data_IF_137283099398
#
_entry.id   IF_137283099398
#
_cell.length_a   1.000
_cell.length_b   1.000
_cell.length_c   1.000
_cell.angle_alpha   90.00
_cell.angle_beta   90.00
_cell.angle_gamma   90.00
#
_symmetry.space_group_name_H-M   'P 1'
#
loop_
_entity.id
_entity.type
_entity.pdbx_description
1 polymer ?
#
# COMPACT_ATOMS: atom_id res chain seq x y z
N UNK A 1 -39.19 -30.99 -14.26
CA UNK A 1 -37.70 -31.69 -14.60
C UNK A 1 -36.69 -30.92 -15.24
N UNK A 2 -36.65 -31.16 -17.29
CA UNK A 2 -35.78 -30.60 -17.85
C UNK A 2 -35.73 -29.16 -18.04
N UNK A 3 -36.47 -28.42 -17.52
CA UNK A 3 -36.93 -26.83 -17.34
C UNK A 3 -35.87 -26.73 -16.03
N UNK A 4 -36.10 -27.46 -14.66
CA UNK A 4 -35.69 -26.90 -13.65
C UNK A 4 -33.83 -27.52 -13.30
N UNK A 5 -33.44 -28.18 -14.85
CA UNK A 5 -32.20 -28.71 -14.71
C UNK A 5 -31.21 -27.35 -15.37
N UNK A 6 -32.20 -27.22 -16.83
CA UNK A 6 -32.14 -26.03 -17.62
C UNK A 6 -31.75 -24.56 -16.88
N UNK A 7 -32.68 -24.25 -15.78
CA UNK A 7 -32.05 -23.44 -14.45
C UNK A 7 -31.23 -23.28 -14.22
N UNK A 8 -30.84 -24.35 -13.62
CA UNK A 8 -29.37 -24.84 -12.16
C UNK A 8 -28.53 -24.71 -13.44
N UNK A 9 -28.39 -25.00 -14.48
CA UNK A 9 -27.38 -25.00 -15.37
C UNK A 9 -26.90 -23.51 -15.73
N UNK A 10 -27.60 -22.68 -16.08
CA UNK A 10 -27.86 -21.18 -16.21
C UNK A 10 -27.29 -20.71 -15.23
N UNK A 11 -27.83 -20.52 -13.94
CA UNK A 11 -27.42 -20.33 -12.33
C UNK A 11 -26.18 -20.06 -12.24
N UNK A 12 -25.50 -21.78 -12.56
CA UNK A 12 -24.11 -22.14 -12.00
C UNK A 12 -23.28 -21.02 -13.52
N UNK A 13 -23.73 -20.84 -14.61
CA UNK A 13 -23.00 -20.18 -15.81
C UNK A 13 -23.03 -18.70 -15.18
N UNK A 14 -24.10 -18.40 -14.82
CA UNK A 14 -24.06 -16.70 -14.52
C UNK A 14 -23.04 -16.39 -12.79
N UNK A 15 -23.30 -17.55 -11.70
CA UNK A 15 -22.00 -17.18 -10.56
C UNK A 15 -21.00 -17.34 -11.10
N UNK A 16 -20.76 -18.74 -12.10
CA UNK A 16 -19.24 -18.69 -12.52
C UNK A 16 -19.15 -17.12 -13.56
N UNK A 17 -19.61 -16.69 -14.08
CA UNK A 17 -19.62 -15.07 -14.87
C UNK A 17 -18.87 -14.05 -13.72
N UNK A 18 -20.05 -13.80 -13.13
CA UNK A 18 -19.70 -12.94 -11.74
C UNK A 18 -18.39 -13.17 -11.34
N UNK A 19 -17.89 -14.64 -10.64
CA UNK A 19 -16.81 -14.94 -9.85
C UNK A 19 -15.77 -14.50 -10.81
N UNK A 20 -15.74 -14.51 -12.11
CA UNK A 20 -14.47 -14.28 -12.75
C UNK A 20 -14.42 -12.65 -13.26
N UNK A 21 -15.63 -11.98 -13.48
CA UNK A 21 -15.32 -10.51 -13.56
C UNK A 21 -15.06 -9.52 -12.36
N UNK A 22 -15.25 -10.54 -11.37
CA UNK A 22 -15.09 -9.40 -9.91
C UNK A 22 -13.50 -10.47 -9.38
N UNK A 23 -13.38 -11.54 -10.02
CA UNK A 23 -11.60 -11.72 -9.90
C UNK A 23 -10.62 -10.69 -10.88
N UNK A 24 -10.81 -10.00 -11.89
CA UNK A 24 -10.44 -9.27 -12.74
C UNK A 24 -10.60 -8.20 -12.45
N UNK A 25 -11.57 -7.94 -11.82
CA UNK A 25 -11.95 -6.58 -11.40
C UNK A 25 -10.56 -6.27 -9.61
N UNK A 26 -11.00 -7.10 -8.93
CA UNK A 26 -9.42 -7.78 -7.97
C UNK A 26 -8.40 -7.77 -8.33
N UNK A 27 -8.02 -8.25 -9.16
CA UNK A 27 -6.39 -7.98 -10.29
C UNK A 27 -5.96 -6.82 -10.11
N UNK A 28 -6.93 -5.89 -10.97
CA UNK A 28 -6.68 -5.01 -11.27
C UNK A 28 -6.71 -4.06 -10.39
N UNK A 29 -7.58 -3.97 -9.71
CA UNK A 29 -7.35 -2.94 -8.17
C UNK A 29 -6.27 -3.36 -7.45
N UNK A 30 -5.47 -4.75 -7.20
CA UNK A 30 -4.30 -4.99 -6.78
C UNK A 30 -3.37 -4.05 -7.07
N UNK A 31 -3.00 -4.52 -8.98
CA UNK A 31 -2.04 -3.83 -9.74
C UNK A 31 -1.84 -2.05 -8.91
N UNK A 32 -3.26 -1.38 -9.50
CA UNK A 32 -3.44 0.08 -9.48
C UNK A 32 -2.84 0.20 -7.81
N UNK A 33 -3.03 -0.79 -7.03
CA UNK A 33 -2.92 0.07 -5.60
C UNK A 33 -1.43 -0.20 -5.05
N UNK A 34 -0.78 -1.44 -5.91
CA UNK A 34 0.55 -1.55 -6.01
C UNK A 34 1.48 -0.55 -6.98
N UNK A 35 0.77 0.35 -8.21
CA UNK A 35 1.27 1.07 -8.35
C UNK A 35 1.34 2.41 -7.65
N UNK A 36 -0.21 2.68 -7.93
CA UNK A 36 -0.68 3.74 -6.90
C UNK A 36 0.44 4.03 -5.64
N UNK A 37 0.40 3.05 -4.63
CA UNK A 37 0.92 2.80 -3.03
C UNK A 37 2.67 2.97 -3.50
N UNK A 38 3.33 2.54 -4.76
CA UNK A 38 4.75 2.92 -4.82
C UNK A 38 5.02 4.05 -5.46
N UNK A 39 3.97 4.82 -6.01
CA UNK A 39 4.51 6.28 -6.26
C UNK A 39 4.13 7.32 -5.69
N UNK A 40 3.22 7.03 -4.59
CA UNK A 40 2.75 7.91 -3.05
C UNK A 40 4.38 7.40 -2.37
N UNK A 41 4.49 6.67 -2.10
CA UNK A 41 5.83 6.84 -1.49
C UNK A 41 6.75 7.26 -1.92
N UNK A 42 7.51 6.91 -2.90
CA UNK A 42 8.29 8.10 -3.73
C UNK A 42 8.03 9.33 -3.84
N UNK A 43 6.89 10.01 -3.66
CA UNK A 43 6.56 11.42 -3.62
C UNK A 43 6.14 11.65 -2.28
N UNK A 44 6.14 11.03 -1.11
CA UNK A 44 6.08 11.16 0.00
C UNK A 44 7.52 11.18 0.45
N UNK A 45 8.10 10.32 -0.27
CA UNK A 45 10.08 10.63 0.53
C UNK A 45 10.60 11.86 -0.27
N UNK A 46 10.17 12.03 -1.38
CA UNK A 46 10.95 13.07 -2.60
C UNK A 46 10.86 14.26 -1.85
N UNK A 47 9.14 14.74 -1.45
CA UNK A 47 8.75 15.76 -0.86
C UNK A 47 9.29 16.06 0.37
N UNK A 48 9.15 14.80 1.26
CA UNK A 48 9.47 15.11 2.31
C UNK A 48 10.53 15.69 2.53
N UNK A 49 12.07 15.27 2.16
CA UNK A 49 13.12 15.41 2.16
C UNK A 49 13.16 16.30 1.70
N UNK A 50 12.65 17.19 0.41
CA UNK A 50 12.64 18.58 -0.14
C UNK A 50 12.62 19.66 0.99
N UNK A 51 10.80 19.15 1.89
CA UNK A 51 10.52 20.19 3.26
C UNK A 51 11.72 19.61 4.36
N UNK A 52 12.25 18.93 4.59
CA UNK A 52 13.09 18.81 5.74
C UNK A 52 14.15 19.79 5.46
N UNK A 53 14.73 19.50 4.17
CA UNK A 53 16.03 19.97 4.28
C UNK A 53 15.83 21.43 3.57
N UNK A 54 14.95 21.62 3.16
CA UNK A 54 14.89 23.14 1.86
C UNK A 54 14.05 23.77 2.51
N UNK A 55 12.61 23.74 2.70
CA UNK A 55 11.72 24.04 3.23
C UNK A 55 11.26 23.95 4.85
N UNK A 56 12.14 24.04 5.64
CA UNK A 56 11.97 23.66 7.29
C UNK A 56 11.11 24.45 7.46
N UNK A 57 10.65 25.46 8.22
CA UNK A 57 9.47 26.03 7.89
C UNK A 57 7.78 25.88 7.90
N UNK A 58 7.92 25.28 6.73
CA UNK A 58 6.95 24.58 5.92
C UNK A 58 6.61 23.35 6.92
N UNK A 59 7.50 22.19 6.57
CA UNK A 59 7.90 21.44 7.29
C UNK A 59 7.39 21.73 9.25
N UNK A 60 7.49 22.31 9.56
CA UNK A 60 7.46 22.86 11.18
C UNK A 60 6.10 23.16 11.34
N UNK A 61 5.65 23.86 10.60
CA UNK A 61 4.91 24.96 10.31
C UNK A 61 3.79 23.86 10.38
N UNK A 62 3.44 23.14 9.30
CA UNK A 62 2.21 22.00 9.61
C UNK A 62 2.19 21.05 10.06
N UNK A 63 3.20 20.88 11.03
CA UNK A 63 3.09 19.75 12.05
C UNK A 63 2.50 20.19 13.01
N UNK A 64 3.17 21.34 13.54
CA UNK A 64 2.61 22.88 14.73
C UNK A 64 1.00 22.90 14.49
N UNK A 65 0.45 22.72 13.10
CA UNK A 65 -0.86 22.99 12.74
C UNK A 65 -2.20 22.26 12.91
N UNK A 66 -1.43 21.08 11.85
CA UNK A 66 -2.05 19.48 11.57
C UNK A 66 -1.35 18.38 12.58
N UNK A 67 -0.61 18.53 13.37
CA UNK A 67 -0.24 17.59 14.30
C UNK A 67 0.25 15.91 13.72
N UNK A 68 -0.70 15.43 14.02
CA UNK A 68 -0.66 13.70 13.96
C UNK A 68 -0.92 13.51 12.83
N UNK A 69 -1.85 14.14 11.69
CA UNK A 69 -2.48 14.32 10.33
C UNK A 69 -1.78 15.14 9.46
N UNK A 70 -0.90 15.68 10.07
CA UNK A 70 0.57 16.78 9.29
C UNK A 70 1.18 15.42 8.21
N UNK A 71 1.12 16.09 7.03
CA UNK A 71 2.64 15.82 6.16
C UNK A 71 4.08 14.96 6.76
N UNK A 72 4.39 15.93 7.88
CA UNK A 72 5.55 15.56 8.41
C UNK A 72 5.49 14.38 9.09
N UNK A 73 4.61 14.56 10.00
CA UNK A 73 4.46 13.38 10.42
C UNK A 73 4.57 11.68 10.17
N UNK A 74 3.63 11.84 8.76
CA UNK A 74 3.50 10.77 7.84
C UNK A 74 4.69 10.09 7.12
N UNK A 75 5.49 11.28 6.87
CA UNK A 75 6.64 11.18 5.88
C UNK A 75 8.13 10.39 7.26
N UNK A 76 7.86 11.28 8.50
CA UNK A 76 8.79 10.44 9.69
C UNK A 76 8.02 9.34 9.73
N UNK A 77 7.35 9.20 10.40
CA UNK A 77 6.62 7.44 10.48
C UNK A 77 7.03 6.41 9.73
N UNK A 78 6.54 6.68 8.27
CA UNK A 78 7.24 5.63 7.02
C UNK A 78 8.81 5.33 6.75
N UNK A 79 9.79 6.61 7.51
CA UNK A 79 10.75 6.68 7.45
C UNK A 79 11.35 5.58 8.86
N UNK A 80 10.90 5.84 9.75
CA UNK A 80 10.57 5.20 11.00
C UNK A 80 10.83 3.54 10.86
N UNK A 81 9.26 3.61 10.44
CA UNK A 81 9.34 1.82 9.60
C UNK A 81 10.12 1.58 8.50
N UNK A 82 10.13 1.91 8.29
CA UNK A 82 11.27 1.48 6.98
C UNK A 82 13.02 1.14 8.21
N UNK A 83 13.65 2.03 8.28
CA UNK A 83 14.56 1.78 9.18
C UNK A 83 14.43 0.64 10.15
N UNK A 84 13.20 0.77 10.64
CA UNK A 84 13.31 -0.36 11.63
C UNK A 84 13.40 -1.79 10.88
N UNK A 85 12.68 -2.35 9.42
CA UNK A 85 12.35 -2.74 8.86
C UNK A 85 14.08 -3.19 8.17
N UNK A 86 14.89 -2.39 7.80
CA UNK A 86 16.02 -2.86 7.52
C UNK A 86 16.96 -2.80 8.35
N UNK A 87 17.26 -2.33 9.73
CA UNK A 87 17.68 -2.64 11.12
C UNK A 87 17.46 -4.47 11.21
N UNK A 88 16.16 -4.91 11.18
CA UNK A 88 15.75 -6.14 11.37
C UNK A 88 16.17 -7.25 10.34
N UNK A 89 16.17 -6.87 9.43
CA UNK A 89 16.25 -7.45 8.01
C UNK A 89 17.85 -7.53 8.05
N UNK A 90 19.13 -6.78 8.52
CA UNK A 90 20.17 -6.98 8.93
C UNK A 90 20.35 -7.71 9.94
N UNK A 91 19.67 -7.72 10.97
CA UNK A 91 20.06 -8.30 12.26
C UNK A 91 19.80 -9.67 11.97
N UNK A 92 19.24 -10.33 11.07
CA UNK A 92 18.58 -11.38 11.05
C UNK A 92 19.38 -12.16 9.95
N UNK A 93 20.21 -11.41 8.71
CA UNK A 93 21.36 -11.84 8.42
C UNK A 93 22.76 -12.06 8.92
N UNK A 94 22.97 -11.21 9.83
CA UNK A 94 24.17 -11.14 10.63
C UNK A 94 24.16 -12.56 11.51
N UNK A 95 22.71 -12.99 11.90
CA UNK A 95 22.78 -14.11 13.14
C UNK A 95 22.58 -15.46 11.94
N UNK A 96 22.16 -15.33 10.75
CA UNK A 96 22.84 -16.29 9.62
C UNK A 96 23.73 -16.67 9.69
N UNK A 97 24.92 -15.44 9.51
CA UNK A 97 26.07 -15.78 9.35
C UNK A 97 27.16 -16.19 10.32
N UNK A 98 26.46 -16.00 11.21
CA UNK A 98 27.22 -16.42 12.70
C UNK A 98 26.88 -17.60 13.25
N UNK A 99 25.79 -18.23 12.89
CA UNK A 99 25.45 -20.21 13.19
C UNK A 99 26.34 -20.46 12.00
#
# INVERSE_FOLDING_TARGET
>A
MFEELGQIILILIAIGGILLLLYRLFLAATGLLLIGGGLFLAFMEVYGLYLLFTETDLFVRDFQTNGWLSFPTFFVGINVLLAGLLVKKISKRFTKRLA
#
